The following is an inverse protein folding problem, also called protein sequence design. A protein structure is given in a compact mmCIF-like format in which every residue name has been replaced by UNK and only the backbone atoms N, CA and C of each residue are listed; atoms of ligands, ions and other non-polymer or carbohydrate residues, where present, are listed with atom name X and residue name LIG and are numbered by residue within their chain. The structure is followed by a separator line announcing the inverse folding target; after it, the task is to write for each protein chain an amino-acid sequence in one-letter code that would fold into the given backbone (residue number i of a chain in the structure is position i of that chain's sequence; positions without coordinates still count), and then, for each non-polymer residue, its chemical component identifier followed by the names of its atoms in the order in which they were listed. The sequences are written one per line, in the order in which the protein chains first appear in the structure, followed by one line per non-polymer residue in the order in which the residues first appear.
data_IF_145776889352
#
_entry.id   IF_145776889352
#
_cell.length_a   1.000
_cell.length_b   1.000
_cell.length_c   1.000
_cell.angle_alpha   90.00
_cell.angle_beta   90.00
_cell.angle_gamma   90.00
#
_symmetry.space_group_name_H-M   'P 1'
#
loop_
_entity.id
_entity.type
_entity.pdbx_description
1 polymer ?
#
# COMPACT_ATOMS: atom_id res chain seq x y z
N UNK A 1 81.98 -3.22 21.37
CA UNK A 1 81.17 -2.81 21.45
C UNK A 1 80.27 -2.97 20.70
N UNK A 2 79.10 -3.54 20.79
CA UNK A 2 77.97 -4.38 20.87
C UNK A 2 76.87 -3.77 20.89
N UNK A 3 76.28 -3.17 19.82
CA UNK A 3 74.82 -2.71 19.77
C UNK A 3 74.01 -3.52 19.53
N UNK A 4 73.07 -3.33 20.97
CA UNK A 4 71.35 -4.36 20.56
C UNK A 4 70.60 -3.32 20.16
N UNK A 5 70.50 -4.31 18.82
CA UNK A 5 68.99 -3.36 18.21
C UNK A 5 67.74 -3.84 18.90
N UNK A 6 66.85 -2.92 19.43
CA UNK A 6 66.00 -2.70 20.66
C UNK A 6 64.88 -3.59 19.35
N UNK A 7 64.05 -4.23 19.33
CA UNK A 7 63.01 -4.71 18.29
C UNK A 7 61.79 -3.88 18.98
N UNK A 8 61.62 -3.33 17.54
CA UNK A 8 60.35 -2.74 18.18
C UNK A 8 59.15 -3.39 17.75
N UNK A 9 58.86 -3.82 18.82
CA UNK A 9 57.33 -4.99 18.87
C UNK A 9 55.92 -4.13 19.14
N UNK A 10 55.00 -3.72 18.00
CA UNK A 10 54.03 -2.71 18.14
C UNK A 10 53.03 -3.11 18.95
N UNK A 11 53.14 -2.03 20.22
CA UNK A 11 52.39 -1.83 21.26
C UNK A 11 50.78 -2.66 21.15
N UNK A 12 50.24 -2.84 22.23
CA UNK A 12 48.91 -3.89 22.19
C UNK A 12 47.59 -2.51 21.31
N UNK A 13 48.11 -1.64 21.75
CA UNK A 13 47.61 -0.83 21.22
C UNK A 13 47.08 -0.67 19.37
N UNK A 14 48.18 -0.54 19.12
CA UNK A 14 48.94 -0.69 17.48
C UNK A 14 48.07 -2.19 17.23
N UNK A 15 47.95 -3.23 17.84
CA UNK A 15 47.39 -4.57 17.50
C UNK A 15 45.96 -4.39 17.37
N UNK A 16 45.58 -3.53 18.37
CA UNK A 16 43.96 -3.20 18.49
C UNK A 16 43.67 -2.56 17.19
N UNK A 17 44.12 -1.58 16.95
CA UNK A 17 43.50 -0.85 16.02
C UNK A 17 44.35 -1.23 14.57
N UNK A 18 45.15 -2.14 14.34
CA UNK A 18 45.01 -3.17 13.15
C UNK A 18 44.01 -4.46 12.65
N UNK A 19 43.92 -4.66 14.09
CA UNK A 19 42.76 -5.94 14.08
C UNK A 19 41.15 -4.88 13.86
N UNK A 20 41.30 -3.87 14.35
CA UNK A 20 39.67 -2.61 14.44
C UNK A 20 39.88 -2.60 12.69
N UNK A 21 40.96 -2.02 11.93
CA UNK A 21 41.29 -1.74 10.29
C UNK A 21 40.77 -3.38 9.85
N UNK A 22 41.70 -4.24 10.09
CA UNK A 22 41.24 -5.29 8.93
C UNK A 22 39.61 -5.34 9.29
N UNK A 23 39.32 -5.72 10.61
CA UNK A 23 37.71 -6.27 10.32
C UNK A 23 36.48 -4.69 9.57
N UNK A 24 36.99 -3.47 9.79
CA UNK A 24 36.50 -2.54 9.15
C UNK A 24 36.91 -2.48 7.44
N UNK A 25 37.49 -2.99 7.32
CA UNK A 25 37.84 -3.34 5.95
C UNK A 25 37.38 -4.25 5.50
N UNK A 26 37.62 -5.79 6.18
CA UNK A 26 36.79 -6.97 5.53
C UNK A 26 35.42 -6.56 5.68
N UNK A 27 34.52 -6.05 6.42
CA UNK A 27 33.23 -5.27 6.13
C UNK A 27 32.53 -4.39 5.31
N UNK A 28 33.86 -3.82 5.09
CA UNK A 28 33.82 -2.46 3.71
C UNK A 28 33.87 -3.59 2.03
N UNK A 29 34.65 -4.45 2.49
CA UNK A 29 35.27 -5.41 1.48
C UNK A 29 34.22 -6.63 0.80
N UNK A 30 33.48 -7.08 1.87
CA UNK A 30 32.32 -7.62 1.53
C UNK A 30 31.24 -6.89 1.14
N UNK A 31 31.43 -6.17 0.55
CA UNK A 31 30.69 -5.13 0.25
C UNK A 31 29.26 -5.31 1.11
N UNK A 32 28.93 -4.46 1.84
CA UNK A 32 27.39 -4.47 2.77
C UNK A 32 26.73 -4.42 1.46
N UNK A 33 26.47 -5.42 0.74
CA UNK A 33 24.91 -6.20 0.46
C UNK A 33 23.98 -5.41 1.14
N UNK A 34 23.94 -4.52 1.66
CA UNK A 34 22.35 -4.02 1.93
C UNK A 34 21.44 -4.85 1.87
N UNK A 35 20.70 -5.70 2.71
CA UNK A 35 19.95 -6.68 1.73
C UNK A 35 18.78 -5.49 1.68
N UNK A 36 18.46 -6.39 0.32
CA UNK A 36 16.76 -5.91 -0.36
C UNK A 36 15.99 -5.72 0.55
N UNK A 37 14.49 -5.00 0.57
CA UNK A 37 13.40 -4.62 1.63
C UNK A 37 13.00 -5.76 1.15
N UNK A 38 13.12 -6.60 0.13
CA UNK A 38 12.50 -8.03 -0.15
C UNK A 38 13.20 -8.75 0.68
N UNK A 39 14.82 -9.39 0.54
CA UNK A 39 15.70 -10.17 1.29
C UNK A 39 15.35 -10.08 2.84
N UNK A 40 15.05 -8.50 3.45
CA UNK A 40 14.68 -8.65 4.87
C UNK A 40 13.20 -9.07 5.03
N UNK A 41 11.87 -8.80 4.40
CA UNK A 41 10.88 -9.16 4.34
C UNK A 41 10.65 -10.66 4.19
N UNK A 42 11.62 -11.24 3.74
CA UNK A 42 11.52 -13.08 3.51
C UNK A 42 12.35 -13.48 4.98
N UNK A 43 13.03 -12.68 5.94
CA UNK A 43 13.60 -13.19 6.50
C UNK A 43 12.66 -12.95 7.99
N UNK A 44 11.71 -11.88 7.75
CA UNK A 44 11.22 -11.45 8.81
C UNK A 44 9.95 -12.42 8.85
N UNK A 45 9.42 -12.92 7.63
CA UNK A 45 8.57 -14.04 7.50
C UNK A 45 8.65 -15.26 8.59
N UNK A 46 10.27 -15.82 7.95
CA UNK A 46 10.55 -16.83 8.55
C UNK A 46 10.63 -16.82 10.29
N UNK A 47 11.50 -15.77 10.71
CA UNK A 47 11.18 -15.30 11.98
C UNK A 47 9.49 -16.02 12.73
N UNK A 48 8.64 -14.74 11.76
CA UNK A 48 7.47 -14.69 12.42
C UNK A 48 6.56 -16.36 12.13
N UNK A 49 7.10 -16.84 11.70
CA UNK A 49 6.59 -17.95 11.11
C UNK A 49 6.74 -19.17 12.28
N UNK A 50 8.02 -18.78 12.79
CA UNK A 50 9.03 -19.63 13.72
C UNK A 50 8.05 -19.12 14.93
N UNK A 51 7.56 -18.30 15.48
CA UNK A 51 6.68 -17.73 16.70
C UNK A 51 5.30 -18.57 16.06
N UNK A 52 5.15 -18.81 15.48
CA UNK A 52 3.49 -18.97 14.75
C UNK A 52 2.44 -17.49 14.22
N UNK A 53 3.01 -16.67 14.25
CA UNK A 53 2.38 -15.19 13.33
C UNK A 53 2.63 -15.45 11.89
N UNK A 54 1.38 -14.78 11.49
CA UNK A 54 1.57 -14.54 10.06
C UNK A 54 2.16 -13.54 9.18
N UNK A 55 2.47 -13.61 8.23
CA UNK A 55 2.96 -12.51 7.32
C UNK A 55 2.49 -11.24 8.16
N UNK A 56 4.03 -9.97 7.96
CA UNK A 56 3.40 -8.73 8.40
C UNK A 56 2.74 -8.17 6.80
N UNK A 57 1.67 -7.45 6.97
CA UNK A 57 1.12 -6.45 5.90
C UNK A 57 1.98 -5.72 5.14
N UNK A 58 2.14 -5.50 3.92
CA UNK A 58 2.89 -4.74 3.14
C UNK A 58 2.55 -3.06 3.35
N UNK A 59 2.98 -2.48 3.60
CA UNK A 59 2.38 -0.94 3.74
C UNK A 59 3.48 -0.11 2.99
N UNK A 60 4.65 -0.64 2.71
CA UNK A 60 5.68 0.29 2.18
C UNK A 60 5.82 0.20 1.01
N UNK A 61 5.81 1.33 0.24
CA UNK A 61 6.46 1.70 -1.75
C UNK A 61 7.68 0.93 -1.85
N UNK A 62 8.63 0.80 -1.32
CA UNK A 62 10.30 0.33 -1.63
C UNK A 62 9.82 -0.94 -1.57
N UNK A 63 9.63 -2.01 -0.71
CA UNK A 63 9.55 -3.52 -0.79
C UNK A 63 8.30 -3.38 -1.73
N UNK A 64 7.39 -2.73 -1.91
CA UNK A 64 6.19 -3.03 -3.32
C UNK A 64 6.55 -3.30 -4.26
N UNK A 65 7.46 -2.00 -4.66
CA UNK A 65 8.10 -2.01 -5.92
C UNK A 65 8.91 -2.99 -5.86
N UNK A 66 10.08 -3.57 -5.00
CA UNK A 66 10.98 -4.63 -5.58
C UNK A 66 10.23 -5.77 -5.54
N UNK A 67 8.72 -6.23 -5.04
CA UNK A 67 7.56 -7.39 -5.04
C UNK A 67 7.29 -7.20 -6.96
N UNK A 68 6.86 -5.89 -6.91
CA UNK A 68 6.39 -6.08 -8.73
C UNK A 68 7.68 -6.01 -10.02
N UNK A 69 8.88 -6.01 -8.87
CA UNK A 69 10.16 -5.75 -10.44
C UNK A 69 10.24 -7.18 -10.61
N UNK A 70 9.97 -8.54 -9.33
CA UNK A 70 9.99 -9.92 -9.44
C UNK A 70 8.59 -10.38 -9.91
N UNK A 71 7.39 -9.83 -9.88
CA UNK A 71 6.67 -10.01 -10.84
C UNK A 71 6.87 -10.17 -12.62
N UNK A 72 7.01 -8.71 -12.52
CA UNK A 72 7.37 -8.29 -13.83
C UNK A 72 8.88 -9.29 -14.65
N UNK A 73 9.43 -10.15 -13.70
CA UNK A 73 10.50 -10.73 -14.35
C UNK A 73 9.87 -12.39 -14.47
N UNK A 74 10.08 -13.14 -15.20
CA UNK A 74 8.77 -14.51 -15.08
C UNK A 74 10.11 -15.54 -15.07
N UNK A 75 11.45 -14.79 -14.73
CA UNK A 75 12.49 -16.43 -14.34
C UNK A 75 12.74 -15.83 -13.07
N UNK A 76 12.04 -14.92 -12.18
CA UNK A 76 12.16 -15.12 -10.97
C UNK A 76 11.76 -16.18 -10.05
N UNK A 77 13.11 -16.10 -8.53
CA UNK A 77 12.26 -17.47 -8.29
C UNK A 77 11.28 -17.42 -7.45
N UNK A 78 11.49 -16.02 -6.73
CA UNK A 78 10.07 -15.60 -5.91
C UNK A 78 8.75 -15.10 -6.30
N UNK A 79 8.40 -15.47 -7.70
CA UNK A 79 7.98 -14.74 -8.66
C UNK A 79 6.64 -15.23 -8.01
N UNK A 80 6.23 -16.11 -7.80
CA UNK A 80 4.90 -16.98 -7.19
C UNK A 80 5.12 -16.17 -6.08
N UNK A 81 5.39 -16.09 -4.97
CA UNK A 81 5.37 -15.72 -3.93
C UNK A 81 5.14 -14.18 -3.99
N UNK A 82 5.67 -13.52 -4.79
CA UNK A 82 5.78 -12.26 -4.84
C UNK A 82 4.11 -11.62 -5.65
N UNK A 83 3.54 -12.51 -6.35
CA UNK A 83 2.27 -12.68 -6.45
C UNK A 83 1.26 -12.66 -5.46
N UNK A 84 1.62 -13.47 -4.61
CA UNK A 84 0.44 -13.66 -3.52
C UNK A 84 1.18 -12.55 -2.41
N UNK A 85 1.78 -12.09 -2.62
CA UNK A 85 2.29 -10.73 -1.13
C UNK A 85 1.71 -9.19 -1.96
N UNK A 86 1.44 -9.60 -3.07
CA UNK A 86 0.79 -8.18 -3.76
C UNK A 86 -0.40 -8.15 -3.83
N UNK A 87 -0.90 -9.82 -4.08
CA UNK A 87 -2.80 -9.51 -4.24
C UNK A 87 -2.90 -9.45 -3.00
N UNK A 88 -2.60 -10.50 -2.10
CA UNK A 88 -3.22 -10.54 -0.48
C UNK A 88 -2.37 -9.67 0.78
N UNK A 89 -1.06 -9.47 0.71
CA UNK A 89 -0.55 -9.24 1.64
C UNK A 89 -0.23 -7.85 1.68
N UNK A 90 -0.34 -6.45 0.31
CA UNK A 90 -0.63 -5.76 0.26
C UNK A 90 -1.54 -4.47 1.21
N UNK A 91 -1.62 -3.55 1.98
CA UNK A 91 -2.89 -3.06 2.60
C UNK A 91 -3.06 -1.70 1.69
N UNK A 92 -4.74 -1.98 1.79
CA UNK A 92 -5.00 -1.27 0.44
C UNK A 92 -5.17 0.42 1.43
N UNK A 93 -5.80 1.36 1.03
CA UNK A 93 -5.81 2.50 1.87
C UNK A 93 -5.34 3.62 1.30
N UNK A 94 -4.43 4.51 2.34
CA UNK A 94 -3.71 5.73 2.29
C UNK A 94 -2.33 4.86 2.53
N UNK A 95 -1.62 3.97 2.30
CA UNK A 95 -0.35 3.72 2.33
C UNK A 95 0.70 4.16 1.13
N UNK A 96 2.08 4.27 1.48
CA UNK A 96 2.81 4.08 0.24
C UNK A 96 2.83 2.92 -0.74
N UNK A 97 2.78 1.53 -0.02
CA UNK A 97 2.69 0.44 -0.56
C UNK A 97 1.23 0.79 -1.63
N UNK A 98 0.18 1.10 -1.18
CA UNK A 98 -1.25 1.61 -2.12
C UNK A 98 -1.12 2.16 -2.78
N UNK A 99 -0.66 3.04 -3.32
CA UNK A 99 -0.10 4.04 -4.17
C UNK A 99 0.28 3.67 -5.21
N UNK A 100 1.76 2.56 -5.13
CA UNK A 100 2.57 1.49 -6.09
C UNK A 100 1.66 0.68 -6.49
N UNK A 101 1.01 0.06 -5.70
CA UNK A 101 -0.59 -0.84 -6.14
C UNK A 101 -1.50 -0.64 -7.26
N UNK A 102 -1.95 0.55 -6.94
CA UNK A 102 -2.82 1.21 -8.09
C UNK A 102 -2.35 1.85 -9.16
N UNK A 103 -0.97 2.03 -9.11
CA UNK A 103 -0.47 2.47 -10.40
C UNK A 103 -0.02 1.54 -11.33
N UNK A 104 0.64 0.42 -10.38
CA UNK A 104 0.71 -1.02 -11.30
C UNK A 104 -0.17 -1.65 -11.87
N UNK A 105 -1.33 -1.22 -11.30
CA UNK A 105 -2.72 -2.35 -11.43
C UNK A 105 -3.06 -0.93 -13.31
N UNK A 106 -2.87 0.05 -13.08
CA UNK A 106 -3.50 1.25 -14.33
C UNK A 106 -2.63 0.44 -15.16
N UNK A 107 -1.06 0.14 -15.33
CA UNK A 107 0.30 -0.46 -15.72
C UNK A 107 -0.58 -1.25 -16.98
N UNK A 108 -1.11 -2.37 -16.04
CA UNK A 108 -2.02 -3.43 -16.51
C UNK A 108 -3.35 -3.44 -17.25
N UNK A 109 -4.46 -2.70 -16.72
CA UNK A 109 -5.44 -2.40 -17.54
C UNK A 109 -4.82 -1.78 -18.71
N UNK A 110 -3.77 -0.66 -19.17
CA UNK A 110 -3.37 -0.02 -20.13
C UNK A 110 -2.57 -1.13 -20.78
N UNK A 111 -2.24 -2.28 -20.35
CA UNK A 111 -1.68 -2.85 -21.59
C UNK A 111 -0.04 -2.37 -21.71
N UNK A 112 0.37 -1.63 -20.91
CA UNK A 112 1.77 -1.33 -20.79
C UNK A 112 2.39 -2.77 -19.98
N UNK A 113 1.90 -3.45 -19.21
CA UNK A 113 2.74 -4.05 -18.61
C UNK A 113 1.59 -5.36 -18.53
N UNK A 114 1.93 -6.54 -19.06
CA UNK A 114 1.32 -7.95 -19.35
C UNK A 114 2.22 -9.10 -18.12
N UNK A 115 1.06 -9.61 -17.42
CA UNK A 115 1.38 -10.33 -16.31
C UNK A 115 0.02 -11.25 -16.57
N UNK A 116 0.34 -12.55 -16.94
CA UNK A 116 -0.81 -13.47 -17.19
C UNK A 116 -1.86 -14.16 -15.79
N UNK A 117 -1.27 -13.94 -14.88
CA UNK A 117 -2.16 -14.01 -13.34
C UNK A 117 -2.90 -12.87 -12.75
N UNK A 118 -2.24 -11.72 -14.07
CA UNK A 118 -3.60 -10.15 -13.65
C UNK A 118 -3.99 -9.80 -15.22
N UNK A 119 -5.26 -10.49 -15.04
CA UNK A 119 -6.00 -9.83 -16.37
C UNK A 119 -6.58 -8.68 -16.13
N UNK A 120 -6.82 -7.64 -17.21
CA UNK A 120 -7.32 -6.05 -17.04
C UNK A 120 -8.46 -6.37 -15.82
N UNK A 121 -9.21 -7.19 -16.14
CA UNK A 121 -10.65 -7.58 -15.51
C UNK A 121 -10.14 -7.88 -13.77
N UNK A 122 -9.41 -8.66 -13.81
CA UNK A 122 -8.82 -8.77 -12.29
C UNK A 122 -8.22 -7.31 -11.29
N UNK A 123 -7.38 -7.03 -12.26
CA UNK A 123 -6.87 -5.61 -11.85
C UNK A 123 -7.76 -4.46 -11.85
N UNK A 124 -8.56 -3.88 -11.99
CA UNK A 124 -10.29 -3.38 -11.81
C UNK A 124 -10.75 -3.50 -10.71
N UNK A 125 -11.18 -5.56 -9.92
CA UNK A 125 -11.66 -5.87 -9.41
C UNK A 125 -10.27 -5.45 -7.83
N UNK A 126 -9.04 -5.79 -7.95
CA UNK A 126 -8.03 -5.09 -7.00
C UNK A 126 -8.23 -4.02 -6.91
N UNK A 127 -8.13 -3.03 -7.41
CA UNK A 127 -8.42 -1.66 -7.65
C UNK A 127 -9.97 -1.45 -6.84
N UNK A 128 -11.29 -1.92 -6.99
CA UNK A 128 -12.32 -2.42 -6.12
C UNK A 128 -12.24 -2.24 -5.04
N UNK A 129 -11.16 -3.05 -4.37
CA UNK A 129 -11.06 -3.73 -3.19
C UNK A 129 -10.24 -2.50 -2.47
N UNK A 130 -9.54 -1.80 -3.13
CA UNK A 130 -8.77 -1.00 -2.20
C UNK A 130 -9.40 0.45 -1.31
N UNK A 131 -10.90 0.72 -2.11
CA UNK A 131 -11.64 1.67 -1.39
C UNK A 131 -11.56 3.13 -1.07
N UNK A 132 -10.44 3.25 -1.42
CA UNK A 132 -10.04 4.46 -1.81
C UNK A 132 -8.68 5.18 -1.65
N UNK A 133 -8.62 6.43 -1.35
CA UNK A 133 -7.10 7.38 -1.65
C UNK A 133 -6.61 6.94 -3.07
N UNK A 134 -5.15 6.31 -2.96
CA UNK A 134 -4.41 6.14 -4.58
C UNK A 134 -5.20 5.43 -5.43
N UNK A 135 -6.35 4.86 -5.33
CA UNK A 135 -7.18 3.85 -5.95
C UNK A 135 -8.26 4.49 -6.87
N UNK A 136 -8.22 5.69 -6.39
CA UNK A 136 -9.80 6.65 -6.66
C UNK A 136 -8.93 7.19 -7.51
N UNK A 137 -7.99 7.92 -7.27
CA UNK A 137 -7.24 8.73 -8.62
C UNK A 137 -7.31 8.04 -10.23
N UNK A 138 -6.16 6.78 -9.57
CA UNK A 138 -6.14 5.98 -11.16
C UNK A 138 -7.03 5.52 -11.06
N UNK A 139 -8.95 5.32 -10.49
CA UNK A 139 -9.93 5.24 -11.37
C UNK A 139 -10.11 6.21 -12.41
N UNK A 140 -10.37 7.87 -11.74
CA UNK A 140 -10.36 8.65 -12.11
C UNK A 140 -9.96 9.14 -13.53
N UNK A 141 -8.70 8.58 -13.57
CA UNK A 141 -7.48 9.36 -15.27
C UNK A 141 -7.75 8.02 -16.01
N UNK A 142 -8.39 6.42 -15.41
CA UNK A 142 -8.55 5.45 -16.89
C UNK A 142 -10.65 6.01 -16.92
N UNK A 143 -11.40 6.82 -15.98
CA UNK A 143 -12.73 6.97 -16.18
C UNK A 143 -12.59 8.11 -16.83
N UNK A 144 -11.45 9.04 -17.05
CA UNK A 144 -11.30 10.54 -17.61
C UNK A 144 -11.00 10.34 -19.41
N UNK A 145 -9.88 9.33 -19.71
CA UNK A 145 -8.98 8.46 -20.68
C UNK A 145 -10.11 8.58 -21.91
N UNK A 146 -9.00 8.03 -22.72
CA UNK A 146 -9.70 8.44 -23.92
C UNK A 146 -9.95 6.83 -24.37
N UNK A 147 -9.57 5.90 -23.92
CA UNK A 147 -10.29 4.32 -23.76
C UNK A 147 -11.85 3.80 -23.49
N UNK A 148 -12.50 4.14 -24.15
CA UNK A 148 -14.68 4.25 -23.85
C UNK A 148 -14.63 2.33 -23.09
N UNK A 149 -14.00 2.01 -23.35
CA UNK A 149 -14.36 0.22 -22.68
C UNK A 149 -13.16 0.54 -21.22
N UNK A 150 -12.43 1.30 -21.30
CA UNK A 150 -11.17 1.13 -20.06
C UNK A 150 -12.19 2.22 -19.35
N UNK A 151 -12.44 3.54 -19.83
CA UNK A 151 -13.37 4.27 -18.88
C UNK A 151 -14.80 3.76 -18.43
N UNK A 152 -15.35 3.54 -19.07
CA UNK A 152 -16.81 2.68 -18.67
C UNK A 152 -16.44 1.33 -17.60
N UNK A 153 -15.54 0.54 -17.72
CA UNK A 153 -15.10 -0.27 -16.61
C UNK A 153 -14.63 0.71 -15.26
N UNK A 154 -13.96 1.66 -15.58
CA UNK A 154 -13.55 2.50 -14.35
C UNK A 154 -14.59 3.08 -13.82
N UNK A 155 -15.24 3.66 -14.29
CA UNK A 155 -16.75 4.08 -13.73
C UNK A 155 -17.75 3.16 -13.52
N UNK A 156 -17.71 1.91 -13.74
CA UNK A 156 -18.69 0.94 -13.33
C UNK A 156 -17.73 0.68 -11.19
N UNK A 157 -16.14 0.39 -11.28
CA UNK A 157 -15.83 0.74 -9.93
C UNK A 157 -15.99 2.18 -8.95
N UNK A 158 -15.82 3.25 -9.81
CA UNK A 158 -15.93 4.90 -9.12
C UNK A 158 -17.36 4.76 -8.54
N UNK A 159 -18.45 3.94 -9.00
CA UNK A 159 -20.05 4.22 -8.33
C UNK A 159 -19.82 3.88 -7.37
N UNK A 160 -19.04 2.88 -6.81
CA UNK A 160 -18.79 1.80 -5.65
C UNK A 160 -18.08 2.45 -4.50
N UNK A 161 -17.22 3.32 -5.06
CA UNK A 161 -15.89 4.24 -4.07
C UNK A 161 -16.91 5.50 -3.43
N UNK A 162 -15.71 5.53 -1.92
CA UNK A 162 -16.21 6.75 -1.48
C UNK A 162 -15.38 7.50 -1.69
N UNK A 163 -14.95 8.87 -2.19
CA UNK A 163 -13.71 9.80 -2.56
C UNK A 163 -13.17 10.51 -1.46
N UNK A 164 -12.35 10.51 -0.76
CA UNK A 164 -11.34 10.71 0.16
C UNK A 164 -10.77 12.50 -0.15
N UNK A 165 -10.16 12.58 -1.07
CA UNK A 165 -9.66 13.68 -1.24
C UNK A 165 -10.47 14.95 -2.08
N UNK A 166 -10.36 15.91 -1.52
CA UNK A 166 -11.41 16.98 -2.22
C UNK A 166 -10.83 17.33 -3.71
N UNK A 167 -9.48 16.86 -4.29
CA UNK A 167 -8.89 16.91 -5.43
C UNK A 167 -9.03 16.14 -6.53
N UNK A 168 -9.76 14.67 -6.06
CA UNK A 168 -10.81 13.90 -6.76
C UNK A 168 -11.46 14.26 -7.25
N UNK A 169 -12.40 14.67 -5.90
CA UNK A 169 -13.85 15.25 -6.01
C UNK A 169 -13.54 16.69 -7.44
N UNK A 170 -13.14 17.41 -7.39
CA UNK A 170 -12.75 18.82 -7.95
C UNK A 170 -12.35 18.49 -9.44
N UNK A 171 -12.26 17.01 -9.61
CA UNK A 171 -11.12 17.04 -10.94
C UNK A 171 -12.44 16.17 -11.66
N UNK A 172 -13.34 15.23 -10.85
CA UNK A 172 -14.71 14.73 -11.46
C UNK A 172 -15.64 15.65 -11.81
N UNK A 173 -15.82 16.71 -10.79
CA UNK A 173 -16.92 18.13 -10.90
C UNK A 173 -16.59 18.87 -12.48
N UNK A 174 -15.23 19.58 -12.09
CA UNK A 174 -14.38 20.00 -13.91
C UNK A 174 -14.86 18.97 -14.94
N UNK A 175 -14.66 17.75 -14.99
CA UNK A 175 -15.34 17.26 -16.45
C UNK A 175 -16.73 16.72 -15.86
N UNK A 176 -17.69 16.60 -15.34
CA UNK A 176 -18.78 16.81 -15.64
C UNK A 176 -19.29 18.25 -15.82
N UNK A 177 -18.98 19.36 -15.53
CA UNK A 177 -19.03 20.45 -15.98
C UNK A 177 -18.81 20.69 -17.42
N UNK A 178 -17.74 20.25 -17.89
CA UNK A 178 -17.15 20.26 -19.58
C UNK A 178 -17.92 19.23 -20.26
N UNK A 179 -19.18 18.75 -19.57
CA UNK A 179 -20.07 17.49 -20.07
C UNK A 179 -19.53 16.34 -20.44
N UNK A 180 -18.55 15.69 -19.86
CA UNK A 180 -18.23 14.26 -19.93
C UNK A 180 -18.95 13.42 -19.13
N UNK A 181 -19.29 12.34 -20.10
CA UNK A 181 -20.57 11.38 -20.40
C UNK A 181 -20.52 10.52 -18.87
N UNK A 182 -18.98 10.31 -18.90
CA UNK A 182 -18.82 9.09 -17.84
C UNK A 182 -18.49 9.74 -16.62
N UNK A 183 -18.15 11.39 -16.78
CA UNK A 183 -18.26 11.83 -14.99
C UNK A 183 -19.87 12.29 -15.06
N UNK A 184 -20.47 12.24 -15.84
CA UNK A 184 -22.18 13.15 -15.68
C UNK A 184 -22.80 11.21 -14.77
N UNK A 185 -22.55 10.15 -15.71
CA UNK A 185 -23.29 8.79 -15.11
C UNK A 185 -22.61 8.83 -13.63
N UNK A 186 -20.97 9.01 -13.61
CA UNK A 186 -20.75 8.65 -11.87
C UNK A 186 -21.05 9.73 -11.22
N UNK A 187 -21.10 11.04 -11.11
CA UNK A 187 -21.99 11.90 -10.33
C UNK A 187 -23.49 11.64 -10.31
N UNK A 188 -24.37 11.24 -11.10
CA UNK A 188 -25.70 10.85 -11.47
C UNK A 188 -25.49 9.93 -10.37
N UNK A 189 -25.36 9.04 -10.34
CA UNK A 189 -25.12 7.63 -9.74
C UNK A 189 -24.98 7.99 -8.09
N UNK A 190 -24.21 8.69 -7.47
CA UNK A 190 -23.72 9.05 -6.35
C UNK A 190 -25.28 10.09 -5.75
N UNK A 191 -25.65 10.84 -6.67
CA UNK A 191 -27.06 11.76 -6.41
C UNK A 191 -27.95 10.56 -6.27
N UNK A 192 -28.53 9.68 -6.81
CA UNK A 192 -29.20 8.60 -6.92
C UNK A 192 -29.11 7.68 -5.08
N UNK A 193 -27.29 7.41 -4.79
CA UNK A 193 -27.46 6.97 -3.63
C UNK A 193 -28.61 6.65 -2.30
N UNK A 194 -28.70 5.68 -1.94
CA UNK A 194 -29.83 5.33 -0.82
C UNK A 194 -29.72 6.49 0.23
N UNK A 195 -28.62 6.69 0.49
CA UNK A 195 -27.92 8.29 1.73
C UNK A 195 -28.72 9.43 1.38
N UNK A 196 -29.20 9.62 -0.15
CA UNK A 196 -29.75 11.43 -0.10
C UNK A 196 -30.59 11.12 -0.58
N UNK A 197 -31.51 9.53 -1.08
CA UNK A 197 -32.64 9.63 -1.49
C UNK A 197 -33.95 9.20 -0.51
N UNK A 198 -33.34 8.64 0.66
CA UNK A 198 -34.17 7.87 2.04
C UNK A 198 -33.81 8.49 2.90
N UNK A 199 -33.53 9.24 3.10
CA UNK A 199 -32.77 10.47 4.37
C UNK A 199 -34.38 10.95 4.92
N UNK A 200 -35.11 10.60 6.28
CA UNK A 200 -36.38 11.10 6.28
C UNK A 200 -35.85 12.36 6.76
N UNK A 201 -36.76 13.27 6.91
CA UNK A 201 -36.71 14.89 7.29
C UNK A 201 -36.21 15.36 8.41
N UNK A 202 -35.06 15.75 8.75
CA UNK A 202 -34.89 16.19 9.92
C UNK A 202 -35.34 17.52 10.81
N UNK A 203 -36.09 16.84 11.64
CA UNK A 203 -36.85 17.54 12.68
C UNK A 203 -36.12 18.51 13.40
N UNK A 204 -36.67 20.17 12.89
CA UNK A 204 -36.40 21.55 13.34
C UNK A 204 -35.24 21.28 14.88
N UNK A 205 -36.32 20.36 16.01
CA UNK A 205 -35.73 19.85 17.13
C UNK A 205 -35.44 18.14 17.59
N UNK A 206 -34.42 17.65 17.61
CA UNK A 206 -34.06 16.88 17.82
C UNK A 206 -34.18 16.78 19.56
N UNK A 207 -34.94 15.83 20.01
CA UNK A 207 -35.08 15.94 22.12
C UNK A 207 -33.97 14.56 22.00
N UNK A 208 -32.65 14.83 22.43
CA UNK A 208 -31.98 13.69 22.91
C UNK A 208 -31.72 13.07 24.31
N UNK A 209 -32.46 12.07 24.75
CA UNK A 209 -32.66 11.79 25.98
C UNK A 209 -31.06 10.94 27.16
N UNK A 210 -30.44 11.29 27.22
CA UNK A 210 -29.35 11.00 27.59
C UNK A 210 -29.46 9.93 29.18
N UNK A 211 -29.30 8.79 29.19
CA UNK A 211 -29.41 7.59 30.19
C UNK A 211 -27.80 8.04 30.77
N UNK A 212 -27.82 8.25 32.05
CA UNK A 212 -26.56 7.94 32.82
C UNK A 212 -26.58 7.09 33.70
N UNK A 213 -25.87 5.82 33.45
CA UNK A 213 -25.94 4.31 34.11
C UNK A 213 -25.44 5.03 35.17
N UNK A 214 -25.85 4.82 36.55
CA UNK A 214 -25.48 5.78 37.72
C UNK A 214 -24.32 4.80 38.20
N UNK A 215 -23.27 3.71 37.64
CA UNK A 215 -22.33 2.86 38.52
C UNK A 215 -21.11 3.52 37.57
N UNK A 216 -19.98 3.81 37.95
CA UNK A 216 -18.62 3.96 37.49
C UNK A 216 -18.62 4.46 36.27
N UNK A 217 -17.47 4.26 35.34
CA UNK A 217 -16.83 4.92 34.03
C UNK A 217 -17.57 3.97 33.00
N UNK A 218 -18.64 4.33 32.55
CA UNK A 218 -18.79 3.66 31.22
C UNK A 218 -17.42 3.82 29.92
N UNK A 219 -17.02 3.07 30.17
CA UNK A 219 -15.76 2.53 28.50
C UNK A 219 -16.73 2.56 27.24
N UNK A 220 -15.96 3.18 26.12
CA UNK A 220 -16.26 2.86 24.85
C UNK A 220 -16.75 1.83 24.48
N UNK A 221 -16.12 0.66 24.57
CA UNK A 221 -15.98 -0.69 24.84
C UNK A 221 -17.55 -1.73 25.18
N UNK A 222 -18.07 -0.68 26.03
CA UNK A 222 -19.63 -1.11 27.05
C UNK A 222 -20.49 -0.84 25.77
N UNK A 223 -20.28 0.30 25.11
CA UNK A 223 -20.67 0.98 23.96
C UNK A 223 -21.13 0.52 22.77
N UNK A 224 -19.66 0.20 22.39
CA UNK A 224 -19.32 -0.99 21.22
C UNK A 224 -19.51 -2.45 21.37
N UNK A 225 -20.11 -3.34 20.92
CA UNK A 225 -19.87 -4.33 20.24
C UNK A 225 -18.82 -5.04 19.29
N UNK A 226 -17.77 -4.24 19.67
CA UNK A 226 -16.36 -4.50 18.80
C UNK A 226 -15.59 -5.76 19.44
N UNK A 227 -16.01 -6.69 20.11
CA UNK A 227 -15.74 -8.17 20.47
C UNK A 227 -16.18 -9.09 20.39
N UNK A 228 -17.43 -9.59 19.41
CA UNK A 228 -18.40 -10.35 19.38
C UNK A 228 -18.02 -10.95 17.73
#
# INVERSE_FOLDING_TARGET
STSRTASNLPSALDLRLQLYRQIYRFRLWKGMRTMSAFEEYIAEIEERKAQGLHPKPIDDSVLLSEIIAQIKDVDQAHREDSLKFFIYNTLPGTTSAAGVKAQFLREVILGEVEVEEIAPSFAFEQLSHMKGGPSIEVLLDLALGEDEAVAREAAVVLKTQVFLYEADTDRLEKAFKAGNPIAKEIVESYAQAEFFTQLPDVEEEIRIVTYVAGVGDISTDLLSPGNE
#
